data_IF_899043772735
#
_entry.id   IF_899043772735
#
_cell.length_a   1.000
_cell.length_b   1.000
_cell.length_c   1.000
_cell.angle_alpha   90.00
_cell.angle_beta   90.00
_cell.angle_gamma   90.00
#
_symmetry.space_group_name_H-M   'P 1'
#
loop_
_entity.id
_entity.type
_entity.pdbx_description
1 polymer ?
#
# COMPACT_ATOMS: atom_id res chain seq x y z
N UNK A 1 23.62 -34.54 -46.64
CA UNK A 1 24.09 -33.89 -45.99
C UNK A 1 23.18 -33.53 -44.86
N UNK A 2 22.54 -34.20 -43.64
CA UNK A 2 21.38 -33.91 -42.83
C UNK A 2 21.89 -34.03 -41.57
N UNK A 3 23.30 -34.26 -41.20
CA UNK A 3 23.83 -34.73 -39.96
C UNK A 3 24.61 -34.12 -39.01
N UNK A 4 25.21 -32.93 -39.89
CA UNK A 4 25.96 -32.14 -39.05
C UNK A 4 25.71 -31.31 -38.49
N UNK A 5 24.62 -30.54 -38.43
CA UNK A 5 24.31 -29.33 -37.99
C UNK A 5 23.81 -29.71 -36.41
N UNK A 6 24.30 -30.95 -35.86
CA UNK A 6 22.94 -31.54 -34.23
C UNK A 6 24.27 -31.48 -33.11
N UNK A 7 25.36 -31.03 -33.47
CA UNK A 7 26.50 -31.33 -32.66
C UNK A 7 27.44 -30.14 -31.95
N UNK A 8 26.49 -29.34 -32.19
CA UNK A 8 27.21 -27.89 -31.48
C UNK A 8 26.11 -27.02 -30.45
N UNK A 9 25.45 -27.50 -29.96
CA UNK A 9 24.50 -27.17 -28.94
C UNK A 9 24.13 -27.85 -27.79
N UNK A 10 25.48 -29.23 -27.68
CA UNK A 10 25.61 -29.56 -25.98
C UNK A 10 26.69 -29.40 -25.12
N UNK A 11 27.36 -27.87 -25.10
CA UNK A 11 28.52 -27.56 -25.04
C UNK A 11 27.92 -25.85 -24.19
N UNK A 12 26.82 -25.59 -23.93
CA UNK A 12 26.92 -24.09 -22.90
C UNK A 12 26.64 -24.13 -22.00
N UNK A 13 27.53 -24.39 -21.22
CA UNK A 13 27.91 -24.71 -19.62
C UNK A 13 27.14 -23.89 -18.78
N UNK A 14 26.37 -25.15 -17.72
CA UNK A 14 25.32 -24.25 -16.70
C UNK A 14 26.27 -23.34 -15.64
N UNK A 15 26.79 -22.27 -16.53
CA UNK A 15 27.72 -21.37 -15.44
C UNK A 15 26.83 -19.88 -15.46
N UNK A 16 25.17 -19.67 -15.32
CA UNK A 16 25.00 -18.65 -15.16
C UNK A 16 23.18 -18.59 -14.96
N UNK A 17 23.05 -19.95 -13.76
CA UNK A 17 22.09 -19.47 -12.89
C UNK A 17 21.88 -18.34 -11.68
N UNK A 18 23.16 -18.16 -10.99
CA UNK A 18 23.52 -17.33 -10.51
C UNK A 18 23.64 -15.76 -10.20
N UNK A 19 23.53 -15.43 -11.30
CA UNK A 19 23.38 -13.72 -11.85
C UNK A 19 22.00 -13.05 -11.85
N UNK A 20 21.29 -14.37 -12.19
CA UNK A 20 19.75 -13.57 -11.98
C UNK A 20 19.26 -13.31 -10.66
N UNK A 21 19.59 -14.16 -9.44
CA UNK A 21 19.15 -13.76 -8.12
C UNK A 21 19.45 -12.45 -7.65
N UNK A 22 20.47 -11.53 -8.08
CA UNK A 22 21.05 -10.68 -7.02
C UNK A 22 19.76 -9.30 -8.11
N UNK A 23 19.75 -9.26 -9.70
CA UNK A 23 18.85 -8.91 -10.07
C UNK A 23 17.31 -8.46 -9.83
N UNK A 24 16.63 -9.50 -9.14
CA UNK A 24 15.64 -9.76 -8.38
C UNK A 24 16.00 -9.19 -7.65
N UNK A 25 16.75 -8.89 -6.58
CA UNK A 25 17.12 -8.26 -4.87
C UNK A 25 17.52 -6.70 -5.52
N UNK A 26 17.40 -6.01 -6.21
CA UNK A 26 17.59 -4.15 -6.53
C UNK A 26 16.45 -4.27 -5.98
N UNK A 27 16.13 -3.02 -4.89
CA UNK A 27 15.37 -2.40 -5.25
C UNK A 27 15.11 -1.65 -6.02
N UNK A 28 13.69 -1.56 -6.97
CA UNK A 28 13.38 -0.58 -7.94
C UNK A 28 13.59 0.35 -7.18
N UNK A 29 14.22 1.75 -7.20
CA UNK A 29 13.81 3.11 -6.78
C UNK A 29 13.51 3.53 -8.60
N UNK A 30 12.23 4.24 -8.52
CA UNK A 30 12.03 4.92 -9.22
C UNK A 30 12.71 6.05 -9.79
N UNK A 31 13.33 6.78 -10.98
CA UNK A 31 13.88 8.12 -11.47
C UNK A 31 12.94 9.19 -10.61
N UNK A 32 12.16 9.06 -10.91
CA UNK A 32 11.30 9.84 -10.50
C UNK A 32 11.06 10.80 -8.61
N UNK A 33 11.14 9.61 -8.04
CA UNK A 33 11.81 9.63 -6.44
C UNK A 33 13.28 9.98 -5.76
N UNK A 34 14.05 10.17 -7.26
CA UNK A 34 15.44 10.98 -7.24
C UNK A 34 15.37 12.24 -7.53
N UNK A 35 13.89 12.72 -7.97
CA UNK A 35 13.90 14.25 -8.62
C UNK A 35 13.47 14.60 -6.73
N UNK A 36 13.00 14.40 -6.23
CA UNK A 36 13.13 14.91 -4.81
C UNK A 36 14.39 14.84 -4.29
N UNK A 37 15.49 14.88 -4.59
CA UNK A 37 16.71 14.93 -4.58
C UNK A 37 17.21 16.98 -5.32
N UNK A 38 16.29 17.14 -5.43
CA UNK A 38 16.93 18.87 -5.60
C UNK A 38 17.69 19.08 -5.44
N UNK A 39 19.29 19.36 -6.10
CA UNK A 39 20.52 20.06 -5.41
C UNK A 39 20.23 21.15 -4.36
N UNK A 40 19.86 20.59 -2.85
CA UNK A 40 20.48 21.05 -1.48
C UNK A 40 21.83 21.89 -2.33
N UNK A 41 21.75 23.29 -2.31
CA UNK A 41 23.05 23.60 -2.97
C UNK A 41 24.15 23.12 -1.49
N UNK A 42 25.08 22.99 -2.32
CA UNK A 42 26.62 22.91 -1.33
C UNK A 42 27.01 23.91 -0.38
N UNK A 43 26.02 24.59 0.59
CA UNK A 43 26.37 25.03 1.42
C UNK A 43 26.60 23.79 2.92
N UNK A 44 28.04 24.04 2.80
CA UNK A 44 28.62 22.99 4.01
C UNK A 44 28.27 23.29 5.09
N UNK A 45 26.66 23.53 5.83
CA UNK A 45 26.24 23.86 6.80
C UNK A 45 26.29 22.55 7.66
N UNK A 46 27.06 22.62 8.96
CA UNK A 46 26.46 21.57 9.92
C UNK A 46 25.69 20.65 9.78
N UNK A 47 25.72 19.64 9.41
CA UNK A 47 24.20 18.83 9.48
C UNK A 47 24.35 18.44 11.25
N UNK A 48 23.04 18.68 11.36
CA UNK A 48 22.23 19.08 13.03
C UNK A 48 21.89 17.46 13.35
N UNK A 49 22.61 16.79 13.94
CA UNK A 49 22.16 15.99 14.30
C UNK A 49 20.84 16.50 15.56
N UNK A 50 20.06 14.98 15.53
CA UNK A 50 18.66 14.93 16.21
C UNK A 50 18.36 13.52 16.76
N UNK A 51 17.24 13.65 17.40
CA UNK A 51 16.67 12.26 17.84
C UNK A 51 15.32 12.70 17.99
N UNK A 52 14.93 13.85 17.49
CA UNK A 52 13.46 13.91 17.68
C UNK A 52 13.40 15.78 17.05
N UNK A 53 11.96 15.78 16.37
CA UNK A 53 11.38 17.08 15.53
C UNK A 53 11.53 18.65 16.43
N UNK A 54 11.74 18.09 17.17
CA UNK A 54 11.60 19.50 18.30
C UNK A 54 13.15 20.15 18.54
N UNK A 55 14.12 18.89 17.76
CA UNK A 55 15.67 19.39 18.01
C UNK A 55 16.06 20.06 16.71
N UNK A 56 14.90 20.34 15.50
CA UNK A 56 15.09 20.94 14.54
C UNK A 56 14.49 22.05 14.37
N UNK A 57 14.74 23.19 13.34
CA UNK A 57 14.30 24.09 13.79
C UNK A 57 13.16 24.33 12.55
N UNK A 58 12.26 25.74 12.50
CA UNK A 58 11.05 25.47 11.76
C UNK A 58 11.30 24.71 10.35
N UNK A 59 10.17 24.33 9.20
CA UNK A 59 10.32 24.26 8.21
C UNK A 59 11.18 22.40 8.44
N UNK A 60 11.75 21.86 9.15
CA UNK A 60 12.34 21.05 9.45
C UNK A 60 12.21 19.49 10.06
N UNK A 61 12.32 18.52 9.91
CA UNK A 61 12.00 17.12 10.96
C UNK A 61 13.18 16.39 11.18
N UNK A 62 12.90 15.87 11.85
CA UNK A 62 14.15 14.82 12.47
C UNK A 62 13.62 13.27 11.58
N UNK A 63 14.81 12.67 10.23
CA UNK A 63 14.62 11.73 10.22
C UNK A 63 15.73 10.74 11.24
N UNK A 64 14.89 9.91 12.01
CA UNK A 64 15.69 9.71 13.11
C UNK A 64 16.43 8.10 12.28
N UNK A 65 16.02 7.73 11.10
CA UNK A 65 17.00 6.54 10.72
C UNK A 65 18.44 7.08 10.62
N UNK A 66 18.48 8.26 9.90
CA UNK A 66 19.98 8.84 9.73
C UNK A 66 20.57 9.95 10.71
N UNK A 67 19.08 10.30 12.48
CA UNK A 67 19.59 10.94 13.13
C UNK A 67 19.93 12.41 12.71
N UNK A 68 19.47 13.13 11.33
CA UNK A 68 19.45 14.65 11.25
C UNK A 68 18.36 15.12 10.61
N UNK A 69 18.64 16.38 11.02
CA UNK A 69 17.47 17.38 10.49
C UNK A 69 17.53 17.57 8.95
N UNK A 70 16.08 17.41 8.51
CA UNK A 70 15.97 17.59 7.12
C UNK A 70 14.70 18.24 6.85
N UNK A 71 14.27 18.73 5.43
CA UNK A 71 13.34 19.44 5.35
C UNK A 71 12.49 18.85 5.35
N UNK A 72 10.81 19.32 5.49
CA UNK A 72 9.65 18.83 5.30
C UNK A 72 9.30 18.60 4.22
N UNK A 73 8.41 17.17 4.11
CA UNK A 73 8.34 16.64 2.50
C UNK A 73 6.93 17.75 1.99
N UNK A 74 6.71 17.85 0.67
CA UNK A 74 5.71 18.56 -0.32
C UNK A 74 4.81 17.26 -0.37
N UNK A 75 3.32 17.58 -1.01
CA UNK A 75 2.83 16.87 -2.00
C UNK A 75 3.40 15.62 -2.90
N UNK A 76 3.06 14.22 -3.08
CA UNK A 76 3.47 13.31 -3.42
C UNK A 76 4.93 12.86 -2.73
N UNK A 77 5.46 13.63 -2.39
CA UNK A 77 7.05 12.90 -1.63
C UNK A 77 6.80 12.40 -0.74
N UNK A 78 7.60 10.93 -0.91
CA UNK A 78 7.49 9.99 0.18
C UNK A 78 7.63 10.28 1.54
N UNK A 79 6.58 9.49 2.61
CA UNK A 79 7.03 10.14 3.92
C UNK A 79 6.74 8.64 4.62
N UNK A 80 6.96 8.69 5.97
CA UNK A 80 7.22 7.70 6.82
C UNK A 80 5.95 8.09 8.23
N UNK A 81 5.99 9.28 8.37
CA UNK A 81 5.00 10.00 9.18
C UNK A 81 4.04 10.96 8.95
N UNK A 82 2.86 11.34 9.18
CA UNK A 82 2.87 12.80 9.10
C UNK A 82 3.06 14.11 9.65
N UNK A 83 4.38 13.52 10.86
CA UNK A 83 5.18 15.13 11.15
C UNK A 83 6.45 15.49 9.82
N UNK A 84 6.37 14.45 9.08
CA UNK A 84 7.26 14.70 7.92
C UNK A 84 6.79 15.69 7.20
N UNK A 85 5.29 15.64 6.84
CA UNK A 85 5.06 16.39 5.53
C UNK A 85 4.90 18.32 5.92
N UNK A 86 4.65 18.57 4.95
CA UNK A 86 4.42 20.43 5.29
C UNK A 86 2.53 20.31 5.87
N UNK A 87 2.76 21.68 6.54
CA UNK A 87 1.11 21.55 6.95
C UNK A 87 0.02 21.40 5.79
N UNK A 88 -1.03 20.52 6.65
CA UNK A 88 -2.35 20.23 5.68
C UNK A 88 -2.25 19.39 4.94
N UNK A 89 -1.29 18.77 4.74
CA UNK A 89 -1.00 17.13 4.17
C UNK A 89 -0.81 16.15 5.70
N UNK A 90 -0.61 14.78 4.86
CA UNK A 90 -0.61 14.01 5.86
C UNK A 90 0.01 12.32 5.28
N UNK A 91 0.85 12.00 5.84
CA UNK A 91 1.33 10.69 5.47
C UNK A 91 0.37 9.83 4.92
N UNK A 92 0.27 9.32 3.31
CA UNK A 92 -1.23 8.58 3.38
C UNK A 92 -0.65 7.65 2.00
N UNK A 93 -1.19 5.94 2.38
CA UNK A 93 -0.09 4.97 1.49
C UNK A 93 1.31 5.53 0.98
N UNK A 94 2.33 6.56 2.30
CA UNK A 94 3.49 6.05 1.49
C UNK A 94 3.72 7.42 1.05
N UNK A 95 2.91 8.56 1.17
CA UNK A 95 3.33 9.66 0.34
C UNK A 95 2.51 11.19 1.12
N UNK A 96 3.10 11.74 0.78
CA UNK A 96 2.42 13.35 1.72
C UNK A 96 1.21 13.82 0.75
N UNK A 97 0.27 13.47 1.44
CA UNK A 97 -1.40 13.68 0.71
C UNK A 97 -2.09 14.79 1.65
N UNK A 98 -3.03 15.77 0.79
CA UNK A 98 -3.90 16.43 1.31
C UNK A 98 -4.59 15.41 2.00
N UNK A 99 -4.72 16.09 3.43
CA UNK A 99 -5.67 15.25 4.28
C UNK A 99 -7.42 15.31 3.90
N UNK A 100 -7.82 14.69 3.80
CA UNK A 100 -9.76 14.29 3.66
C UNK A 100 -10.47 14.44 5.11
N UNK A 101 -10.83 15.51 5.47
CA UNK A 101 -11.91 15.79 6.39
C UNK A 101 -12.65 14.47 6.88
N UNK A 102 -12.77 14.81 8.13
CA UNK A 102 -13.32 13.13 8.64
C UNK A 102 -15.02 13.03 8.62
N UNK A 103 -14.79 11.70 8.55
CA UNK A 103 -16.06 11.53 7.68
C UNK A 103 -16.38 11.01 6.90
N UNK A 104 -15.83 11.64 6.03
CA UNK A 104 -15.89 11.55 4.54
C UNK A 104 -15.18 10.27 4.19
N UNK A 105 -15.63 9.53 2.90
CA UNK A 105 -15.01 8.34 1.94
C UNK A 105 -13.30 9.07 1.66
N UNK A 106 -12.94 8.35 2.25
CA UNK A 106 -11.04 7.81 2.38
C UNK A 106 -10.24 8.93 3.16
N UNK A 107 -11.44 9.22 3.97
CA UNK A 107 -10.87 9.90 5.35
C UNK A 107 -10.46 8.78 6.53
N UNK A 108 -9.01 9.58 7.38
CA UNK A 108 -8.56 8.48 8.08
C UNK A 108 -9.93 8.60 9.45
N UNK A 109 -10.10 7.22 9.89
CA UNK A 109 -10.92 7.27 10.79
C UNK A 109 -10.29 5.88 11.84
N UNK A 110 -10.59 5.91 13.61
CA UNK A 110 -10.44 4.97 13.99
C UNK A 110 -11.42 3.79 14.23
N UNK A 111 -12.32 4.50 14.31
CA UNK A 111 -13.63 3.47 14.42
C UNK A 111 -14.87 3.85 13.64
N UNK A 112 -15.92 3.12 13.57
CA UNK A 112 -16.89 3.41 12.22
C UNK A 112 -17.64 4.91 12.96
N UNK A 113 -17.51 5.43 13.89
CA UNK A 113 -18.55 6.67 14.41
C UNK A 113 -17.82 7.85 14.04
N UNK A 114 -16.51 7.73 13.66
CA UNK A 114 -15.79 8.66 12.90
C UNK A 114 -16.26 8.84 11.11
N UNK A 115 -16.69 8.46 10.68
CA UNK A 115 -17.15 8.52 9.49
C UNK A 115 -18.95 8.33 9.68
N UNK A 116 -19.04 8.65 8.12
CA UNK A 116 -20.54 8.85 7.57
C UNK A 116 -21.66 8.70 7.73
N UNK A 117 -22.68 8.12 8.01
CA UNK A 117 -23.55 7.18 7.72
C UNK A 117 -23.29 6.43 6.67
N UNK A 118 -23.81 5.18 6.36
CA UNK A 118 -23.88 3.91 5.36
C UNK A 118 -21.90 3.84 5.34
N UNK A 119 -20.86 4.23 5.65
CA UNK A 119 -19.63 4.05 5.91
C UNK A 119 -19.50 3.21 6.79
N UNK A 120 -18.07 2.78 6.66
CA UNK A 120 -17.40 1.73 7.94
C UNK A 120 -16.00 2.21 7.87
N UNK A 121 -15.12 1.97 9.35
CA UNK A 121 -13.72 2.33 9.35
C UNK A 121 -12.71 0.66 8.98
N UNK A 122 -12.43 1.06 7.91
CA UNK A 122 -11.49 -0.58 7.38
C UNK A 122 -10.35 0.36 6.61
N UNK A 123 -9.39 -0.83 6.81
CA UNK A 123 -8.26 -0.51 5.85
C UNK A 123 -8.02 -0.65 4.67
N UNK A 124 -7.24 0.03 3.86
CA UNK A 124 -7.01 0.29 2.82
C UNK A 124 -5.70 0.33 2.47
N UNK A 125 -4.43 -0.34 1.97
CA UNK A 125 -3.44 -0.69 1.68
C UNK A 125 -2.77 -0.11 3.04
N UNK A 126 -3.18 -0.64 4.33
CA UNK A 126 -2.63 -0.60 5.78
C UNK A 126 -3.27 0.55 6.35
N UNK A 127 -3.90 1.62 5.57
CA UNK A 127 -4.37 2.43 6.23
C UNK A 127 -5.70 2.71 6.54
N UNK A 128 -6.06 2.87 8.09
CA UNK A 128 -7.42 3.31 8.10
C UNK A 128 -8.60 4.23 7.90
N UNK A 129 -9.53 3.70 6.99
CA UNK A 129 -10.14 4.85 6.23
C UNK A 129 -11.47 4.93 6.66
N UNK A 130 -12.28 5.53 6.33
CA UNK A 130 -14.04 5.45 5.80
C UNK A 130 -13.77 4.98 4.50
N UNK A 131 -14.54 4.11 4.26
CA UNK A 131 -15.51 3.14 3.20
C UNK A 131 -16.48 3.21 3.29
N UNK A 132 -17.25 3.05 1.95
CA UNK A 132 -18.96 2.74 1.79
C UNK A 132 -19.02 1.61 2.53
N UNK A 133 -19.87 1.12 3.05
CA UNK A 133 -20.49 -0.24 3.36
C UNK A 133 -21.03 -1.07 1.54
N UNK A 134 -21.08 -2.17 1.71
CA UNK A 134 -21.32 -2.45 0.28
C UNK A 134 -22.77 -2.68 0.02
N UNK A 135 -23.18 -2.41 -1.28
CA UNK A 135 -24.63 -2.31 -1.64
C UNK A 135 -24.86 -3.72 -2.13
N UNK A 136 -25.93 -3.70 -2.43
CA UNK A 136 -26.60 -4.68 -3.09
C UNK A 136 -25.51 -5.51 -4.05
N UNK A 137 -25.67 -6.76 -4.08
CA UNK A 137 -24.84 -7.29 -5.14
C UNK A 137 -23.15 -7.28 -5.13
N UNK A 138 -23.06 -6.52 -4.38
CA UNK A 138 -21.39 -6.12 -3.53
C UNK A 138 -20.96 -7.41 -3.80
N UNK A 139 -19.33 -7.57 -3.55
CA UNK A 139 -18.89 -8.44 -3.12
C UNK A 139 -18.01 -8.63 -2.15
N UNK A 140 -18.50 -9.40 -0.72
CA UNK A 140 -18.32 -9.49 0.62
C UNK A 140 -17.62 -10.85 0.43
N UNK A 141 -16.86 -11.49 0.00
CA UNK A 141 -15.54 -12.10 0.41
C UNK A 141 -15.11 -11.76 1.25
N UNK A 142 -14.82 -12.61 2.36
CA UNK A 142 -13.54 -12.40 3.82
C UNK A 142 -12.64 -13.08 3.71
N UNK A 143 -11.61 -13.18 2.96
CA UNK A 143 -10.57 -14.41 3.67
C UNK A 143 -10.67 -15.26 5.34
N UNK A 144 -10.26 -15.98 5.66
CA UNK A 144 -10.32 -16.66 6.77
C UNK A 144 -8.57 -15.90 7.81
N UNK A 145 -8.11 -15.14 6.74
CA UNK A 145 -6.81 -14.50 7.88
C UNK A 145 -5.66 -13.88 6.49
N UNK A 146 -4.84 -13.58 7.29
CA UNK A 146 -3.11 -13.46 6.44
C UNK A 146 -3.15 -12.25 5.90
N UNK A 147 -2.13 -11.99 5.84
CA UNK A 147 -1.89 -10.96 4.83
C UNK A 147 -2.97 -9.80 4.25
N UNK A 148 -3.59 -11.03 3.27
CA UNK A 148 -4.04 -10.03 2.39
C UNK A 148 -5.59 -9.34 3.30
N UNK A 149 -5.72 -10.28 4.17
CA UNK A 149 -6.67 -9.79 5.37
C UNK A 149 -6.54 -8.24 6.14
N UNK A 150 -5.38 -8.39 6.15
CA UNK A 150 -4.15 -7.01 7.28
C UNK A 150 -4.48 -6.23 6.79
N UNK A 151 -3.74 -5.98 5.34
CA UNK A 151 -3.70 -4.72 4.58
C UNK A 151 -5.06 -4.34 3.89
N UNK A 152 -5.99 -4.92 3.85
CA UNK A 152 -7.58 -5.05 2.78
C UNK A 152 -8.39 -5.38 3.33
N UNK A 153 -8.84 -4.56 4.27
CA UNK A 153 -10.46 -4.82 5.21
C UNK A 153 -11.77 -4.42 4.01
N UNK A 154 -12.68 -4.93 3.67
CA UNK A 154 -14.00 -4.95 3.15
C UNK A 154 -14.77 -4.03 4.63
N UNK A 155 -15.64 -3.55 3.93
CA UNK A 155 -16.85 -3.08 4.77
C UNK A 155 -17.98 -3.91 4.94
N UNK A 156 -18.85 -4.27 5.89
CA UNK A 156 -19.81 -4.63 5.90
C UNK A 156 -20.93 -4.31 5.15
N UNK A 157 -21.82 -5.37 4.58
CA UNK A 157 -22.68 -4.85 3.56
C UNK A 157 -23.86 -3.79 4.05
N UNK A 158 -24.58 -3.00 3.89
CA UNK A 158 -25.56 -2.18 3.99
C UNK A 158 -26.57 -2.51 5.00
N UNK A 159 -27.11 -1.66 5.50
CA UNK A 159 -28.25 -1.75 6.49
C UNK A 159 -29.56 -2.99 5.55
N UNK A 160 -29.89 -4.10 6.63
CA UNK A 160 -31.18 -4.89 5.88
C UNK A 160 -30.49 -5.64 4.64
N UNK A 161 -29.07 -6.36 4.13
CA UNK A 161 -28.42 -7.30 3.47
C UNK A 161 -27.47 -7.95 4.56
N UNK A 162 -27.83 -9.31 3.70
CA UNK A 162 -26.78 -10.33 4.34
C UNK A 162 -25.67 -10.44 3.33
N UNK A 163 -24.38 -11.30 3.68
CA UNK A 163 -23.57 -11.87 2.95
C UNK A 163 -23.42 -13.14 2.53
N UNK A 164 -23.91 -13.81 1.41
CA UNK A 164 -24.69 -14.96 1.37
C UNK A 164 -24.09 -15.17 -0.05
N UNK A 165 -23.70 -16.85 -0.28
CA UNK A 165 -23.45 -17.71 -1.39
C UNK A 165 -24.45 -17.37 -2.42
N UNK A 166 -24.45 -17.33 -3.69
CA UNK A 166 -25.50 -17.46 -4.75
C UNK A 166 -26.04 -18.77 -5.19
N UNK A 167 -25.05 -19.64 -5.03
CA UNK A 167 -24.93 -20.86 -5.62
C UNK A 167 -25.20 -21.61 -4.02
N UNK A 168 -26.55 -22.39 -3.64
CA UNK A 168 -26.68 -23.45 -2.91
C UNK A 168 -25.51 -24.82 -3.38
N UNK A 169 -24.93 -25.10 -2.47
CA UNK A 169 -23.59 -26.14 -2.45
C UNK A 169 -24.47 -27.45 -3.06
N UNK A 170 -24.76 -27.54 -4.75
CA UNK A 170 -24.84 -28.67 -5.11
C UNK A 170 -23.48 -29.48 -5.48
N UNK A 171 -23.31 -30.64 -5.25
CA UNK A 171 -22.01 -31.42 -5.42
C UNK A 171 -21.75 -31.01 -7.08
N UNK A 172 -20.70 -30.07 -7.52
CA UNK A 172 -19.94 -30.25 -8.48
C UNK A 172 -18.90 -30.36 -8.69
N UNK A 173 -18.35 -30.84 -9.54
CA UNK A 173 -16.78 -31.23 -9.50
C UNK A 173 -16.03 -30.32 -9.27
N UNK A 174 -14.70 -30.69 -8.68
CA UNK A 174 -13.88 -29.49 -8.03
C UNK A 174 -12.76 -28.62 -9.01
N UNK A 175 -13.68 -27.62 -9.93
CA UNK A 175 -13.14 -26.77 -10.21
C UNK A 175 -12.57 -25.60 -8.97
N UNK A 176 -11.61 -25.79 -9.24
CA UNK A 176 -10.87 -24.54 -8.00
C UNK A 176 -11.37 -23.38 -8.08
N UNK A 177 -12.25 -22.69 -7.96
CA UNK A 177 -12.97 -21.08 -7.76
C UNK A 177 -12.39 -20.48 -6.82
N UNK A 178 -11.68 -19.71 -6.39
CA UNK A 178 -11.53 -19.17 -5.28
C UNK A 178 -12.56 -18.13 -4.83
N UNK A 179 -13.19 -17.87 -4.04
CA UNK A 179 -14.17 -17.12 -3.35
C UNK A 179 -15.30 -16.39 -3.93
N UNK A 180 -15.29 -15.91 -5.18
CA UNK A 180 -16.02 -15.28 -6.19
C UNK A 180 -17.46 -15.15 -6.00
N UNK A 181 -18.21 -15.70 -5.27
CA UNK A 181 -19.83 -15.75 -5.30
C UNK A 181 -20.79 -15.53 -3.94
N UNK A 182 -19.92 -14.51 -3.23
CA UNK A 182 -19.79 -14.34 -1.94
C UNK A 182 -20.77 -12.68 -1.94
N UNK A 183 -21.88 -12.20 -1.99
CA UNK A 183 -22.15 -11.24 -2.80
C UNK A 183 -23.56 -10.60 -1.49
N UNK A 184 -23.66 -9.52 -0.96
CA UNK A 184 -24.33 -9.14 -0.11
C UNK A 184 -25.89 -9.03 -0.66
N UNK A 185 -26.81 -10.09 0.06
CA UNK A 185 -28.32 -9.87 -0.77
C UNK A 185 -29.11 -9.72 0.34
N UNK A 186 -30.44 -9.69 0.13
CA UNK A 186 -31.83 -9.68 1.08
C UNK A 186 -31.85 -10.66 1.72
N UNK A 187 -32.33 -10.72 3.16
CA UNK A 187 -32.01 -11.75 3.58
C UNK A 187 -33.09 -12.86 2.57
#
# INVERSE_FOLDING_TARGET
MKLLVSLFFSLLPCGHGYIWAWMLSMPYNNPEDAAGLSRISTTKGPTVQCDHDRSCGRGLFCDRHFGLCVALRHEGQYCRKDSQCVRGLGCMYGRCQRMIPGGHEGARCRQDKDCSPNMCCARHHGEMICKRKLPLGGSCYVPEGGLAFSINQLCPCEEGLICSSVHPRREKEFVYSPGSDWKCLAP
#
